data_IF_376949996543
#
_entry.id   IF_376949996543
#
_cell.length_a   1.000
_cell.length_b   1.000
_cell.length_c   1.000
_cell.angle_alpha   90.00
_cell.angle_beta   90.00
_cell.angle_gamma   90.00
#
_symmetry.space_group_name_H-M   'P 1'
#
loop_
_entity.id
_entity.type
_entity.pdbx_description
1 polymer ?
#
# COMPACT_ATOMS: atom_id res chain seq x y z
N UNK A 1 -6.57 8.43 -19.28
CA UNK A 1 -7.45 8.65 -20.25
C UNK A 1 -7.88 9.78 -21.18
N UNK A 2 -7.18 9.99 -22.21
CA UNK A 2 -7.99 11.58 -23.04
C UNK A 2 -8.97 11.10 -23.55
N UNK A 3 -9.71 11.93 -24.00
CA UNK A 3 -11.11 11.95 -24.74
C UNK A 3 -11.64 11.17 -24.87
N UNK A 4 -12.53 10.50 -23.58
CA UNK A 4 -13.56 10.20 -23.47
C UNK A 4 -14.49 10.60 -22.53
N UNK A 5 -15.67 11.49 -22.93
CA UNK A 5 -16.53 12.27 -21.65
C UNK A 5 -17.30 10.39 -21.07
N UNK A 6 -16.68 10.20 -19.43
CA UNK A 6 -17.29 9.15 -18.59
C UNK A 6 -17.24 9.96 -17.68
N UNK A 7 -18.92 9.66 -17.47
CA UNK A 7 -19.38 10.18 -16.35
C UNK A 7 -18.21 9.63 -14.77
N UNK A 8 -18.21 10.07 -13.46
CA UNK A 8 -17.06 9.81 -12.34
C UNK A 8 -18.27 9.55 -11.38
N UNK A 9 -18.18 7.92 -10.91
CA UNK A 9 -18.91 7.89 -9.70
C UNK A 9 -18.18 6.85 -8.72
N UNK A 10 -16.97 7.32 -8.31
CA UNK A 10 -15.68 6.66 -7.66
C UNK A 10 -15.77 7.24 -6.31
N UNK A 11 -15.03 6.48 -5.32
CA UNK A 11 -14.88 6.82 -3.63
C UNK A 11 -14.11 5.70 -3.15
N UNK A 12 -13.34 6.73 -2.10
CA UNK A 12 -12.86 5.50 -1.28
C UNK A 12 -13.17 5.54 0.12
N UNK A 13 -12.02 4.79 1.52
CA UNK A 13 -12.36 4.97 2.58
C UNK A 13 -11.35 4.12 3.25
N UNK A 14 -11.54 4.87 4.63
CA UNK A 14 -10.33 3.50 5.51
C UNK A 14 -10.21 3.75 6.70
N UNK A 15 -10.18 2.52 7.43
CA UNK A 15 -10.08 2.45 8.97
C UNK A 15 -9.27 1.97 10.14
N UNK A 16 -9.06 2.47 10.85
CA UNK A 16 -7.93 2.45 11.80
C UNK A 16 -8.28 2.20 13.47
N UNK A 17 -8.36 1.00 13.51
CA UNK A 17 -8.30 0.64 14.91
C UNK A 17 -7.50 0.17 15.84
N UNK A 18 -6.49 0.40 16.74
CA UNK A 18 -5.32 -0.15 17.44
C UNK A 18 -5.79 0.19 19.07
N UNK A 19 -5.12 -0.59 19.57
CA UNK A 19 -4.99 -0.48 20.88
C UNK A 19 -2.89 -0.31 21.40
N UNK A 20 -3.06 0.35 22.66
CA UNK A 20 -1.53 0.57 23.23
C UNK A 20 -1.30 0.19 24.66
N UNK A 21 -0.51 -0.80 24.99
CA UNK A 21 -0.27 -1.43 26.07
C UNK A 21 0.62 -0.38 27.11
N UNK A 22 0.19 0.87 27.49
CA UNK A 22 1.44 1.63 28.19
C UNK A 22 2.22 0.81 29.01
N UNK A 23 1.02 -0.11 29.84
CA UNK A 23 2.26 -0.13 31.65
C UNK A 23 2.75 -1.58 30.95
N UNK A 24 2.66 -2.18 29.51
CA UNK A 24 3.66 -2.98 28.78
C UNK A 24 5.24 -2.69 28.55
N UNK A 25 6.33 -3.24 29.00
CA UNK A 25 7.30 -2.79 28.26
C UNK A 25 7.37 -2.73 27.02
N UNK A 26 8.07 -1.56 26.42
CA UNK A 26 8.42 -1.11 25.25
C UNK A 26 6.96 -0.62 25.05
N UNK A 27 5.94 -0.42 24.93
CA UNK A 27 4.26 0.18 25.33
C UNK A 27 3.95 -0.38 23.96
N UNK A 28 3.92 -1.49 23.47
CA UNK A 28 3.52 -2.32 22.52
C UNK A 28 1.88 -1.53 22.18
N UNK A 29 1.95 -1.15 20.86
CA UNK A 29 0.57 -0.96 19.87
C UNK A 29 0.65 -1.88 19.06
N UNK A 30 -0.97 -2.35 18.78
CA UNK A 30 -1.53 -3.25 17.88
C UNK A 30 -2.38 -2.50 16.97
N UNK A 31 -2.38 -2.39 15.98
CA UNK A 31 -3.44 -1.64 14.72
C UNK A 31 -4.17 -2.93 13.46
N UNK A 32 -5.20 -2.59 13.51
CA UNK A 32 -5.55 -3.12 12.54
C UNK A 32 -5.66 -1.96 11.37
N UNK A 33 -5.52 -1.80 10.26
CA UNK A 33 -6.09 -1.38 9.12
C UNK A 33 -6.44 -1.88 8.20
N UNK A 34 -7.40 -0.84 7.62
CA UNK A 34 -8.63 -1.15 6.39
C UNK A 34 -8.83 -0.14 5.20
N UNK A 35 -8.51 0.09 4.11
CA UNK A 35 -8.60 0.65 2.54
C UNK A 35 -9.34 0.02 1.63
N UNK A 36 -10.31 0.98 1.73
CA UNK A 36 -11.41 0.61 0.36
C UNK A 36 -11.00 1.47 -0.60
N UNK A 37 -10.81 1.29 -2.18
CA UNK A 37 -10.42 2.23 -3.28
C UNK A 37 -11.47 1.62 -4.43
N UNK A 38 -12.29 2.03 -4.33
CA UNK A 38 -13.30 1.76 -5.91
C UNK A 38 -12.70 1.37 -6.88
N UNK A 39 -12.95 0.66 -7.63
CA UNK A 39 -12.57 0.26 -9.38
C UNK A 39 -13.93 0.11 -10.56
N UNK A 40 -13.76 -0.22 -11.68
CA UNK A 40 -14.53 -0.07 -12.27
C UNK A 40 -14.88 -1.82 -12.81
N UNK A 41 -16.12 -1.96 -12.40
CA UNK A 41 -16.60 -3.52 -12.50
C UNK A 41 -17.42 -3.40 -14.59
N UNK A 42 -17.51 -2.48 -15.32
CA UNK A 42 -17.38 -2.51 -16.32
C UNK A 42 -17.31 -1.61 -17.20
N UNK A 43 -15.87 -1.42 -17.60
CA UNK A 43 -15.07 -0.48 -18.50
C UNK A 43 -15.63 -0.56 -19.32
N UNK A 44 -15.78 0.80 -20.09
CA UNK A 44 -16.29 1.41 -21.09
C UNK A 44 -17.48 1.45 -21.56
N UNK A 45 -18.23 1.70 -20.07
CA UNK A 45 -19.99 1.83 -20.19
C UNK A 45 -20.60 3.16 -20.35
N UNK A 46 -19.35 4.15 -20.69
CA UNK A 46 -19.69 5.58 -20.14
C UNK A 46 -19.58 6.24 -18.71
N UNK A 47 -19.36 5.21 -17.42
CA UNK A 47 -19.17 5.76 -16.52
C UNK A 47 -17.63 4.73 -15.99
N UNK A 48 -16.78 5.97 -15.28
CA UNK A 48 -16.13 5.51 -14.24
C UNK A 48 -15.87 5.12 -13.01
N UNK A 49 -15.47 3.91 -12.53
CA UNK A 49 -16.04 3.85 -11.00
C UNK A 49 -14.61 3.26 -10.40
N UNK A 50 -13.44 4.25 -11.08
CA UNK A 50 -12.26 4.03 -10.37
C UNK A 50 -12.06 4.94 -9.91
N UNK A 51 -11.41 4.94 -8.29
CA UNK A 51 -11.10 6.37 -7.95
C UNK A 51 -10.02 6.84 -8.21
N UNK A 52 -9.65 7.93 -8.19
CA UNK A 52 -7.89 8.39 -8.82
C UNK A 52 -7.61 9.18 -7.30
N UNK A 53 -6.42 8.26 -6.76
CA UNK A 53 -5.82 9.29 -5.94
C UNK A 53 -5.26 10.84 -6.00
N UNK A 54 -6.18 11.74 -6.09
CA UNK A 54 -5.14 12.92 -6.12
C UNK A 54 -3.85 13.43 -5.18
N UNK A 55 -3.52 12.84 -4.00
CA UNK A 55 -2.37 12.50 -3.06
C UNK A 55 -2.35 11.73 -2.80
N UNK A 56 -1.35 10.79 -2.92
CA UNK A 56 -0.75 9.54 -2.88
C UNK A 56 0.11 9.69 -1.89
N UNK A 57 -0.41 8.82 -0.61
CA UNK A 57 0.55 8.52 0.72
C UNK A 57 0.73 7.42 0.81
N UNK A 58 1.67 6.92 -0.22
CA UNK A 58 1.39 5.32 -0.17
C UNK A 58 2.13 4.86 1.01
N UNK A 59 3.56 5.31 1.34
CA UNK A 59 3.82 5.02 2.45
C UNK A 59 2.93 5.05 3.92
N UNK A 60 2.31 5.46 4.03
CA UNK A 60 1.29 5.79 5.46
C UNK A 60 0.05 4.41 5.09
N UNK A 61 -0.18 3.82 3.80
CA UNK A 61 -1.44 3.00 3.81
C UNK A 61 -1.31 1.99 2.59
N UNK A 62 -0.48 1.78 1.79
CA UNK A 62 -0.17 0.99 1.02
C UNK A 62 1.05 0.53 0.65
N UNK A 63 1.68 -0.07 1.95
CA UNK A 63 2.86 -0.24 1.80
C UNK A 63 4.38 0.48 1.43
N UNK A 64 5.46 0.18 1.81
CA UNK A 64 6.47 1.10 1.54
C UNK A 64 6.95 0.66 0.44
N UNK A 65 7.14 -0.61 0.03
CA UNK A 65 7.60 -0.52 -1.78
C UNK A 65 7.19 0.14 -2.86
N UNK A 66 6.31 0.98 -2.39
CA UNK A 66 5.21 1.87 -3.52
C UNK A 66 4.81 1.36 -5.02
N UNK A 67 4.85 0.06 -4.54
CA UNK A 67 4.20 -0.73 -6.17
C UNK A 67 2.62 -0.31 -6.20
N UNK A 68 1.81 0.27 -5.26
CA UNK A 68 0.54 0.28 -5.47
C UNK A 68 0.43 2.25 -4.96
N UNK A 69 -1.21 2.42 -5.85
CA UNK A 69 -1.57 3.27 -5.53
C UNK A 69 -3.05 3.13 -4.71
N UNK A 70 -3.97 4.03 -4.20
CA UNK A 70 -5.12 3.14 -3.41
C UNK A 70 -6.24 3.12 -4.43
N UNK A 71 -6.49 2.67 -5.44
CA UNK A 71 -6.87 3.30 -6.62
C UNK A 71 -7.17 1.13 -7.01
N UNK A 72 -8.69 1.03 -7.27
CA UNK A 72 -9.06 -0.52 -7.49
C UNK A 72 -8.45 -1.30 -6.49
N UNK A 73 -8.43 -0.39 -4.84
CA UNK A 73 -7.84 -1.54 -3.84
C UNK A 73 -8.13 -1.48 -2.66
N UNK A 74 -8.01 -3.13 -2.15
CA UNK A 74 -8.63 -3.44 -1.11
C UNK A 74 -7.20 -3.80 -0.44
N UNK A 75 -6.36 -3.19 0.90
CA UNK A 75 -5.79 -3.29 1.82
C UNK A 75 -5.84 -3.68 3.03
N UNK A 76 -5.96 -5.12 3.72
CA UNK A 76 -6.08 -5.47 4.93
C UNK A 76 -4.42 -5.27 5.52
N UNK A 77 -4.71 -4.53 6.77
CA UNK A 77 -3.28 -4.77 6.99
C UNK A 77 -2.81 -4.80 9.11
N UNK A 78 -2.21 -5.53 8.98
CA UNK A 78 -1.71 -5.22 10.65
C UNK A 78 -0.64 -4.70 11.12
N UNK A 79 -0.97 -3.70 11.73
CA UNK A 79 0.68 -2.83 12.00
C UNK A 79 0.89 -3.35 13.84
N UNK A 80 2.04 -3.45 13.98
CA UNK A 80 2.85 -3.59 15.26
C UNK A 80 3.70 -2.27 15.49
N UNK A 81 3.97 -1.71 17.05
CA UNK A 81 4.70 -0.30 17.16
C UNK A 81 5.16 -1.13 18.21
N UNK A 82 6.80 -0.70 18.65
CA UNK A 82 7.32 -0.78 20.37
C UNK A 82 8.37 0.07 20.06
N UNK A 83 8.32 0.61 21.32
CA UNK A 83 9.52 1.61 21.92
C UNK A 83 10.30 0.75 22.96
N UNK A 84 11.30 0.22 22.27
CA UNK A 84 12.32 -0.12 23.00
C UNK A 84 13.17 0.61 23.95
N UNK A 85 12.90 1.29 23.59
CA UNK A 85 14.19 2.80 23.83
C UNK A 85 13.33 3.74 23.78
N UNK A 86 13.14 5.45 24.93
CA UNK A 86 12.98 6.50 24.51
C UNK A 86 12.99 7.15 23.25
N UNK A 87 14.34 6.85 22.23
CA UNK A 87 14.84 7.04 21.31
C UNK A 87 14.69 6.00 19.97
N UNK A 88 14.43 5.12 20.22
CA UNK A 88 14.16 4.02 19.25
C UNK A 88 12.67 3.57 18.98
N UNK A 89 11.84 3.80 17.79
CA UNK A 89 10.81 3.17 17.60
C UNK A 89 10.91 2.09 16.34
N UNK A 90 10.40 0.70 16.38
CA UNK A 90 10.21 0.25 15.64
C UNK A 90 8.50 -0.47 14.99
N UNK A 91 8.58 -0.21 14.07
CA UNK A 91 7.29 -0.91 13.12
C UNK A 91 7.18 -1.80 12.63
N UNK A 92 6.64 -2.70 12.54
CA UNK A 92 5.96 -3.86 11.52
C UNK A 92 4.84 -3.72 10.84
N UNK A 93 4.51 -3.83 9.58
CA UNK A 93 3.05 -4.01 8.69
C UNK A 93 3.40 -5.21 8.04
N UNK A 94 1.92 -6.11 8.37
CA UNK A 94 1.77 -6.78 7.30
C UNK A 94 0.15 -6.38 6.81
N UNK A 95 0.79 -6.63 4.98
CA UNK A 95 -0.41 -5.83 4.42
C UNK A 95 -1.09 -6.90 3.57
N UNK A 96 -1.99 -7.36 3.18
CA UNK A 96 -2.76 -8.30 2.06
C UNK A 96 -3.63 -7.36 1.16
N UNK A 97 -2.94 -7.62 -0.02
CA UNK A 97 -3.65 -6.54 -1.14
C UNK A 97 -4.20 -7.24 -1.72
N UNK A 98 -5.78 -6.89 -2.29
CA UNK A 98 -6.63 -7.67 -3.89
C UNK A 98 -7.10 -6.21 -4.14
N UNK A 99 -7.54 -6.52 -5.83
CA UNK A 99 -8.03 -5.56 -6.49
C UNK A 99 -9.55 -5.51 -6.15
N UNK A 100 -10.08 -4.24 -6.18
CA UNK A 100 -11.80 -4.19 -5.16
C UNK A 100 -12.44 -4.68 -6.79
N UNK A 101 -12.24 -4.78 -7.65
CA UNK A 101 -12.83 -5.61 -9.06
C UNK A 101 -11.96 -5.81 -10.03
N UNK A 102 -12.42 -7.16 -10.29
CA UNK A 102 -11.58 -8.25 -11.19
C UNK A 102 -11.16 -7.37 -12.59
N UNK A 103 -12.25 -6.77 -12.93
CA UNK A 103 -12.01 -6.71 -14.20
C UNK A 103 -11.18 -4.82 -14.65
N UNK A 104 -11.23 -4.20 -13.76
CA UNK A 104 -10.58 -3.24 -13.94
C UNK A 104 -8.81 -3.15 -13.31
N UNK A 105 -7.91 -2.56 -13.74
CA UNK A 105 -6.53 -2.92 -13.54
C UNK A 105 -5.83 -2.44 -12.27
N UNK A 106 -4.74 -3.22 -12.37
CA UNK A 106 -3.78 -3.14 -10.97
C UNK A 106 -3.38 -1.30 -11.47
N UNK A 107 -3.32 -0.30 -10.31
CA UNK A 107 -2.29 0.99 -10.23
C UNK A 107 -1.33 1.20 -9.59
N UNK A 108 -0.56 1.53 -10.47
CA UNK A 108 1.04 2.05 -9.89
C UNK A 108 1.13 3.37 -8.96
N UNK A 109 2.00 3.70 -8.45
CA UNK A 109 2.20 5.21 -7.68
C UNK A 109 1.89 6.68 -9.07
N UNK A 110 2.20 6.16 -10.23
CA UNK A 110 1.56 7.10 -10.99
C UNK A 110 0.52 7.21 -11.24
N UNK A 111 -0.43 6.47 -11.00
CA UNK A 111 -1.90 6.29 -11.67
C UNK A 111 -2.00 5.86 -12.57
N UNK A 112 -1.53 5.07 -13.08
CA UNK A 112 -0.98 4.57 -14.86
C UNK A 112 -1.43 2.93 -14.19
N UNK A 113 -2.18 2.16 -15.52
CA UNK A 113 -2.10 1.23 -15.05
C UNK A 113 -1.17 -0.16 -14.74
N UNK A 114 -1.61 -1.05 -14.37
CA UNK A 114 -0.67 -2.05 -14.25
C UNK A 114 -0.79 -3.28 -14.36
N UNK A 115 -0.89 -4.21 -15.32
CA UNK A 115 -0.31 -4.47 -16.50
C UNK A 115 -0.64 -3.25 -17.55
N UNK A 116 -0.07 -3.33 -18.51
CA UNK A 116 -0.72 -2.40 -19.66
C UNK A 116 -2.27 -2.92 -19.81
N UNK A 117 -3.16 -2.20 -19.83
CA UNK A 117 -4.57 -2.32 -20.22
C UNK A 117 -5.42 -2.78 -21.79
N UNK A 118 -4.23 -2.90 -22.57
CA UNK A 118 -4.55 -3.51 -23.98
C UNK A 118 -3.56 -4.94 -23.58
N UNK A 119 -3.15 -5.77 -22.87
CA UNK A 119 -3.07 -7.38 -22.63
C UNK A 119 -4.34 -8.03 -21.83
N UNK A 120 -4.88 -8.88 -22.49
CA UNK A 120 -5.86 -9.63 -21.48
C UNK A 120 -5.47 -10.12 -20.36
N UNK A 121 -5.87 -9.39 -19.02
CA UNK A 121 -5.12 -9.66 -17.68
C UNK A 121 -6.09 -11.12 -17.00
N UNK A 122 -5.47 -11.24 -16.07
CA UNK A 122 -6.18 -12.47 -15.06
C UNK A 122 -7.11 -11.71 -14.30
N UNK A 123 -8.62 -12.03 -14.50
CA UNK A 123 -9.92 -12.30 -13.49
C UNK A 123 -9.40 -12.36 -11.81
N UNK A 124 -8.24 -12.95 -11.94
CA UNK A 124 -7.57 -13.36 -10.24
C UNK A 124 -7.73 -11.52 -9.58
N UNK A 125 -7.87 -11.58 -7.94
CA UNK A 125 -8.01 -10.64 -7.45
C UNK A 125 -6.70 -10.40 -6.58
N UNK A 126 -6.43 -11.47 -5.87
CA UNK A 126 -5.21 -11.24 -5.02
C UNK A 126 -3.70 -10.95 -5.47
N UNK A 127 -2.98 -9.39 -5.19
CA UNK A 127 -1.98 -8.66 -5.71
C UNK A 127 -1.04 -8.90 -4.91
N UNK A 128 -1.05 -9.50 -3.58
CA UNK A 128 -0.23 -9.82 -2.94
C UNK A 128 -0.16 -9.52 -1.62
N UNK A 129 0.78 -9.55 -0.89
CA UNK A 129 1.61 -9.76 0.39
C UNK A 129 2.38 -8.94 0.75
N UNK A 130 2.29 -7.98 1.40
CA UNK A 130 3.90 -7.06 2.12
C UNK A 130 4.49 -7.50 3.42
N UNK A 131 5.62 -7.34 3.74
CA UNK A 131 5.93 -7.18 5.04
C UNK A 131 6.84 -6.04 4.99
N UNK A 132 6.77 -5.23 6.12
CA UNK A 132 7.67 -3.38 6.02
C UNK A 132 7.80 -4.02 7.63
N UNK A 133 9.24 -3.62 7.69
CA UNK A 133 9.72 -3.51 9.15
C UNK A 133 10.92 -2.25 9.25
N UNK A 134 10.05 -1.22 9.90
CA UNK A 134 10.89 -0.10 10.26
C UNK A 134 11.71 0.37 11.23
N UNK A 135 12.64 0.48 11.96
CA UNK A 135 13.40 1.44 12.57
C UNK A 135 13.99 2.82 12.25
N UNK A 136 13.22 3.54 13.32
CA UNK A 136 13.74 4.55 13.79
C UNK A 136 14.22 5.61 14.72
N UNK A 137 15.12 5.76 14.59
CA UNK A 137 16.44 6.38 16.17
C UNK A 137 16.76 7.48 16.08
N UNK A 138 15.88 8.24 17.32
CA UNK A 138 16.41 9.94 17.67
C UNK A 138 17.86 9.81 18.15
N UNK A 139 18.78 10.34 17.49
CA UNK A 139 20.00 10.16 17.81
C UNK A 139 20.24 11.27 18.92
N UNK A 140 19.63 12.28 18.31
CA UNK A 140 19.38 13.55 19.19
C UNK A 140 18.23 14.57 18.77
N UNK A 141 18.30 15.52 18.96
CA UNK A 141 17.20 16.51 19.13
C UNK A 141 16.92 16.77 17.91
N UNK A 142 18.08 17.26 17.25
CA UNK A 142 17.98 17.60 15.93
C UNK A 142 18.48 16.42 14.50
N UNK A 143 18.82 15.06 15.09
CA UNK A 143 19.03 14.31 13.99
C UNK A 143 18.14 13.27 14.83
N UNK A 144 17.64 12.91 13.40
CA UNK A 144 17.29 11.07 13.21
C UNK A 144 17.65 10.14 12.68
N UNK A 145 17.73 9.38 12.28
CA UNK A 145 18.46 8.41 11.14
C UNK A 145 16.80 7.42 11.15
N UNK A 146 16.64 6.51 9.73
CA UNK A 146 15.54 5.56 9.70
C UNK A 146 16.23 5.17 9.09
N UNK A 147 15.81 3.67 8.90
CA UNK A 147 16.00 2.12 8.30
C UNK A 147 15.04 1.41 7.54
N UNK A 148 14.40 0.88 6.58
CA UNK A 148 13.76 0.12 6.75
C UNK A 148 13.72 -1.16 5.68
N UNK A 149 13.39 -1.70 5.67
CA UNK A 149 13.52 -3.74 5.14
C UNK A 149 11.86 -4.02 4.52
N UNK A 150 11.81 -4.14 3.44
CA UNK A 150 10.09 -4.76 3.38
C UNK A 150 10.08 -6.07 2.16
N UNK A 151 9.39 -6.80 1.83
CA UNK A 151 9.23 -8.12 1.22
C UNK A 151 7.52 -7.77 0.26
N UNK A 152 7.32 -8.28 -0.35
CA UNK A 152 6.88 -7.92 -1.20
C UNK A 152 6.58 -9.50 -1.83
N UNK A 153 5.34 -10.43 -1.92
CA UNK A 153 5.08 -12.03 -2.20
C UNK A 153 3.51 -11.55 -3.38
N UNK A 154 4.17 -11.59 -4.66
CA UNK A 154 3.14 -11.24 -5.58
C UNK A 154 2.15 -12.25 -5.68
N UNK A 155 0.78 -12.37 -5.46
CA UNK A 155 -0.47 -12.81 -5.92
C UNK A 155 -0.63 -13.39 -7.47
N UNK A 156 -1.84 -14.10 -7.23
CA UNK A 156 -2.31 -14.00 -8.75
C UNK A 156 -2.67 -13.25 -9.71
N UNK A 157 -3.42 -12.41 -8.93
CA UNK A 157 -3.44 -11.22 -10.04
C UNK A 157 -1.92 -10.80 -10.96
N UNK A 158 -0.96 -10.92 -10.34
CA UNK A 158 0.57 -10.45 -10.76
C UNK A 158 0.98 -11.86 -12.09
N UNK A 159 0.88 -13.01 -10.63
CA UNK A 159 1.93 -13.65 -11.35
C UNK A 159 1.41 -14.84 -12.10
N UNK A 160 -0.09 -15.07 -12.54
CA UNK A 160 -0.82 -15.17 -13.72
C UNK A 160 -1.26 -14.57 -14.88
N UNK A 161 -0.82 -13.10 -14.97
CA UNK A 161 -0.91 -12.44 -16.33
C UNK A 161 -0.11 -12.54 -16.57
N UNK A 162 0.01 -12.73 -18.13
CA UNK A 162 1.42 -12.95 -18.94
C UNK A 162 1.63 -11.67 -19.45
N UNK A 163 1.34 -10.55 -19.30
CA UNK A 163 1.65 -9.43 -19.39
C UNK A 163 2.77 -8.86 -18.21
N UNK A 164 2.40 -9.84 -17.36
CA UNK A 164 3.54 -9.46 -15.82
C UNK A 164 4.21 -10.86 -15.70
N UNK A 165 5.38 -10.86 -16.09
CA UNK A 165 6.43 -11.77 -15.18
C UNK A 165 7.23 -11.00 -14.38
N UNK A 166 6.98 -11.11 -12.89
CA UNK A 166 7.76 -10.46 -11.79
C UNK A 166 7.97 -11.55 -10.79
N UNK A 167 8.91 -11.84 -10.11
CA UNK A 167 9.65 -12.15 -8.91
C UNK A 167 9.42 -11.60 -7.83
N UNK A 168 9.07 -11.89 -6.41
CA UNK A 168 8.77 -10.89 -5.50
C UNK A 168 9.59 -9.75 -5.02
N UNK A 169 9.54 -9.15 -4.62
CA UNK A 169 10.37 -7.85 -4.28
C UNK A 169 10.56 -8.09 -2.95
N UNK A 170 11.82 -7.03 -3.06
CA UNK A 170 12.44 -6.53 -1.72
C UNK A 170 13.25 -5.19 -1.76
N UNK A 171 12.71 -4.50 -0.89
CA UNK A 171 13.33 -3.37 -0.79
C UNK A 171 13.97 -2.63 0.56
N UNK A 172 15.49 -2.09 0.44
CA UNK A 172 15.21 -1.48 1.60
C UNK A 172 15.98 -0.15 1.39
N UNK A 173 15.99 0.56 2.50
CA UNK A 173 16.51 2.26 2.68
C UNK A 173 16.98 2.42 3.56
N UNK A 174 17.83 3.52 3.75
CA UNK A 174 18.20 4.42 5.17
C UNK A 174 18.35 5.79 4.59
N UNK A 175 17.91 5.93 5.39
CA UNK A 175 17.29 8.02 5.60
C UNK A 175 18.33 8.69 6.95
N UNK A 176 18.88 10.06 6.96
CA UNK A 176 18.58 10.82 7.80
C UNK A 176 18.01 12.17 7.49
N UNK A 177 17.68 12.71 8.91
CA UNK A 177 17.02 13.82 9.15
C UNK A 177 17.70 14.74 9.84
N UNK A 178 18.10 15.86 9.31
CA UNK A 178 18.76 16.70 10.17
C UNK A 178 17.54 18.37 9.94
N UNK A 179 17.67 18.66 11.42
CA UNK A 179 16.29 19.39 11.27
C UNK A 179 17.63 20.67 12.28
N UNK A 180 16.93 21.63 11.81
CA UNK A 180 18.43 22.98 12.72
C UNK A 180 17.48 24.36 12.72
#
# INVERSE_FOLDING_TARGET
RTGINEDIQAGFGSSVLGYTWSDVAWSPTLKGVFWYGSGDKTPANGTNNTVSTLFPLGHAHWGIIDNLNGSNLLDYSLQGVVKPTSKLTVVSALHWFDKAQSSDPIYNVANAPFPNPAAPGTTATNIGTELDIVATWQASKNLQFQSGYSWFWYGDAVTQDPAINRNDARFFYFMSTLTF
#
